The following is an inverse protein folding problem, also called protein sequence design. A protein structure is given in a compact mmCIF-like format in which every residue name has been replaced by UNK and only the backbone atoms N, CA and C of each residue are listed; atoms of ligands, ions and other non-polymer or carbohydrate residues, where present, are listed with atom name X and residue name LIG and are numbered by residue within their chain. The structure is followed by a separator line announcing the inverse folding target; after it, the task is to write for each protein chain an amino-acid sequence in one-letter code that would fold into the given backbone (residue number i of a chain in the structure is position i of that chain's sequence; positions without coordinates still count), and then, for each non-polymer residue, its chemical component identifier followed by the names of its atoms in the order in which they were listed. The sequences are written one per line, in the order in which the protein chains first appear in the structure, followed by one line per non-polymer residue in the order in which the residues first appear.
data_IF_200729772115
#
_entry.id   IF_200729772115
#
_cell.length_a   1.000
_cell.length_b   1.000
_cell.length_c   1.000
_cell.angle_alpha   90.00
_cell.angle_beta   90.00
_cell.angle_gamma   90.00
#
_symmetry.space_group_name_H-M   'P 1'
#
loop_
_entity.id
_entity.type
_entity.pdbx_description
1 polymer ?
#
# COMPACT_ATOMS: atom_id res chain seq x y z
N UNK A 1 27.69 -8.23 -44.90
CA UNK A 1 27.35 -7.10 -43.71
C UNK A 1 27.38 -8.02 -42.42
N UNK A 2 27.46 -7.36 -41.20
CA UNK A 2 27.70 -7.96 -40.24
C UNK A 2 26.62 -7.64 -39.56
N UNK A 3 25.56 -8.10 -39.26
CA UNK A 3 24.68 -7.67 -38.29
C UNK A 3 24.91 -7.61 -36.67
N UNK A 4 24.59 -6.53 -36.16
CA UNK A 4 25.09 -6.37 -34.94
C UNK A 4 24.11 -6.73 -34.29
N UNK A 5 24.49 -7.70 -33.18
CA UNK A 5 22.77 -8.46 -32.51
C UNK A 5 22.65 -6.75 -31.68
N UNK A 6 21.42 -7.09 -31.98
CA UNK A 6 20.58 -5.73 -30.92
C UNK A 6 20.64 -6.65 -29.40
N UNK A 7 20.86 -5.53 -28.66
CA UNK A 7 20.97 -5.71 -27.31
C UNK A 7 19.67 -6.09 -26.40
N UNK A 8 19.68 -6.98 -26.07
CA UNK A 8 18.37 -7.93 -25.92
C UNK A 8 18.22 -6.93 -24.21
N UNK A 9 16.65 -6.19 -24.42
CA UNK A 9 16.46 -5.48 -22.67
C UNK A 9 16.32 -6.68 -21.91
N UNK A 10 16.98 -6.60 -20.67
CA UNK A 10 17.31 -7.69 -19.92
C UNK A 10 15.59 -7.76 -19.31
N UNK A 11 14.75 -8.93 -19.35
CA UNK A 11 13.89 -9.12 -19.12
C UNK A 11 13.80 -8.61 -17.34
N UNK A 12 13.10 -8.04 -17.12
CA UNK A 12 12.27 -7.56 -15.85
C UNK A 12 12.26 -9.62 -15.15
N UNK A 13 12.78 -9.70 -13.65
CA UNK A 13 12.59 -10.92 -12.75
C UNK A 13 10.95 -11.04 -12.51
N UNK A 14 10.75 -11.64 -13.10
CA UNK A 14 8.88 -12.20 -12.48
C UNK A 14 9.03 -12.01 -11.35
N UNK A 15 7.70 -11.36 -10.92
CA UNK A 15 7.42 -10.65 -9.21
C UNK A 15 7.00 -11.86 -8.41
N UNK A 16 7.15 -12.19 -7.08
CA UNK A 16 7.15 -13.09 -6.36
C UNK A 16 4.94 -13.03 -6.41
N UNK A 17 4.21 -14.45 -6.68
CA UNK A 17 3.03 -14.31 -6.45
C UNK A 17 2.67 -14.37 -4.91
N UNK A 18 0.97 -13.92 -4.75
CA UNK A 18 1.13 -13.75 -3.27
C UNK A 18 1.08 -15.08 -2.71
N UNK A 19 1.01 -16.60 -2.90
CA UNK A 19 1.01 -17.78 -2.53
C UNK A 19 2.57 -17.56 -1.94
N UNK A 20 3.70 -17.06 -2.92
CA UNK A 20 4.97 -16.89 -2.56
C UNK A 20 5.09 -16.24 -1.43
N UNK A 21 4.63 -15.42 -1.55
CA UNK A 21 4.88 -14.08 -0.40
C UNK A 21 4.76 -14.59 0.69
N UNK A 22 3.22 -15.20 0.71
CA UNK A 22 2.15 -15.59 1.93
C UNK A 22 3.21 -16.91 2.82
N UNK A 23 3.55 -18.11 1.82
CA UNK A 23 4.98 -19.04 2.37
C UNK A 23 5.72 -18.18 2.83
N UNK A 24 6.49 -17.25 2.20
CA UNK A 24 7.62 -16.84 2.91
C UNK A 24 7.40 -16.37 4.23
N UNK A 25 6.20 -15.59 4.36
CA UNK A 25 5.92 -14.43 5.71
C UNK A 25 5.21 -15.24 6.49
N UNK A 26 5.11 -16.08 6.61
CA UNK A 26 4.36 -17.94 7.28
C UNK A 26 5.33 -18.39 8.04
N UNK A 27 6.55 -18.75 6.65
CA UNK A 27 8.01 -18.98 7.63
C UNK A 27 8.47 -18.66 8.58
N UNK A 28 8.34 -16.81 8.11
CA UNK A 28 9.03 -16.33 9.09
C UNK A 28 8.60 -16.14 10.31
N UNK A 29 7.59 -15.81 10.35
CA UNK A 29 6.40 -15.99 11.68
C UNK A 29 6.43 -17.26 12.26
N UNK A 30 6.41 -18.33 11.65
CA UNK A 30 7.24 -19.61 12.90
C UNK A 30 8.67 -19.35 13.19
N UNK A 31 9.78 -19.07 12.55
CA UNK A 31 10.52 -18.74 12.74
C UNK A 31 10.96 -17.70 13.88
N UNK A 32 9.69 -17.10 14.03
CA UNK A 32 9.71 -16.03 14.69
C UNK A 32 11.06 -14.45 14.20
N UNK A 33 10.88 -14.55 12.72
CA UNK A 33 11.27 -13.47 12.05
C UNK A 33 10.58 -12.40 11.53
N UNK A 34 10.92 -11.38 12.10
CA UNK A 34 10.11 -10.02 11.91
C UNK A 34 10.11 -10.03 10.50
N UNK A 35 8.68 -9.63 9.94
CA UNK A 35 8.59 -9.08 8.73
C UNK A 35 8.22 -7.63 8.81
N UNK A 36 9.57 -6.87 8.00
CA UNK A 36 9.86 -5.44 7.92
C UNK A 36 9.00 -4.58 7.12
N UNK A 37 8.22 -4.19 7.00
CA UNK A 37 7.56 -3.26 5.65
C UNK A 37 8.01 -2.20 5.89
N UNK A 38 8.05 -1.14 4.76
CA UNK A 38 8.71 0.24 4.46
C UNK A 38 7.75 1.20 4.04
N UNK A 39 7.22 2.31 4.44
CA UNK A 39 6.95 3.17 3.04
C UNK A 39 7.73 4.21 2.41
N UNK A 40 7.78 3.71 1.15
CA UNK A 40 8.57 4.81 0.29
C UNK A 40 7.68 5.71 0.00
N UNK A 41 8.51 7.11 -0.48
CA UNK A 41 7.64 8.23 -1.07
C UNK A 41 8.41 8.61 -2.37
N UNK A 42 9.70 8.45 -3.04
CA UNK A 42 10.20 8.20 -3.81
C UNK A 42 11.11 7.26 -4.49
N UNK A 43 11.47 7.16 -5.82
CA UNK A 43 12.21 6.07 -5.69
C UNK A 43 13.66 6.00 -5.71
N UNK A 44 14.03 6.88 -5.00
CA UNK A 44 15.35 6.80 -3.97
C UNK A 44 15.26 6.29 -2.89
N UNK A 45 14.66 6.35 -2.42
CA UNK A 45 13.83 6.10 -0.80
C UNK A 45 13.74 4.55 -0.77
N UNK A 46 12.58 3.88 -1.60
CA UNK A 46 12.31 2.71 -2.23
C UNK A 46 13.49 2.03 -2.61
N UNK A 47 14.73 2.41 -3.35
CA UNK A 47 16.15 1.92 -3.40
C UNK A 47 16.60 1.56 -2.18
N UNK A 48 17.03 2.45 -1.57
CA UNK A 48 17.63 2.23 -0.15
C UNK A 48 16.68 0.84 0.46
N UNK A 49 15.56 1.29 0.72
CA UNK A 49 14.85 0.38 1.52
C UNK A 49 15.34 -1.44 0.78
N UNK A 50 15.17 -1.28 -0.22
CA UNK A 50 15.55 -2.93 -0.87
C UNK A 50 16.76 -3.28 -1.02
N UNK A 51 17.84 -1.99 -0.99
CA UNK A 51 19.35 -2.23 -0.33
C UNK A 51 19.86 -2.35 1.13
N UNK A 52 18.63 -2.46 1.79
CA UNK A 52 18.70 -2.54 3.29
C UNK A 52 17.72 -3.73 3.45
N UNK A 53 17.70 -4.69 2.50
CA UNK A 53 16.83 -5.92 2.81
C UNK A 53 15.29 -5.66 3.66
N UNK A 54 14.55 -4.37 3.17
CA UNK A 54 13.35 -4.90 3.67
C UNK A 54 12.38 -5.86 2.95
N UNK A 55 11.51 -6.70 3.51
CA UNK A 55 10.54 -7.34 2.88
C UNK A 55 9.65 -6.83 2.14
N UNK A 56 8.98 -5.79 2.67
CA UNK A 56 7.36 -5.45 1.71
C UNK A 56 7.78 -3.49 1.74
N UNK A 57 7.88 -2.88 0.81
CA UNK A 57 7.57 -1.78 0.55
C UNK A 57 6.00 -0.92 -0.01
N UNK A 58 5.26 -0.16 0.79
CA UNK A 58 4.43 0.28 0.36
C UNK A 58 4.37 1.42 -0.04
N UNK A 59 3.40 2.08 -1.16
CA UNK A 59 3.86 3.48 -1.60
C UNK A 59 2.55 3.81 -1.58
N UNK A 60 1.87 5.27 -1.06
CA UNK A 60 1.34 5.67 -0.79
C UNK A 60 1.49 7.22 -0.99
N UNK A 61 -0.05 8.22 -0.65
CA UNK A 61 0.51 9.73 -1.55
C UNK A 61 1.09 10.59 -0.48
N UNK A 62 0.72 9.84 1.12
CA UNK A 62 1.12 10.83 2.29
C UNK A 62 2.73 10.36 1.93
N UNK A 63 3.00 9.16 1.42
CA UNK A 63 5.10 8.82 1.14
C UNK A 63 5.57 10.06 0.56
N UNK A 64 4.79 10.28 -0.56
CA UNK A 64 5.10 11.48 -1.79
C UNK A 64 4.97 12.91 -0.85
N UNK A 65 3.86 12.98 0.11
CA UNK A 65 3.92 14.34 1.05
C UNK A 65 5.12 14.24 2.00
N UNK A 66 5.69 13.26 2.56
CA UNK A 66 6.74 13.09 3.54
C UNK A 66 7.70 13.15 2.83
N UNK A 67 8.02 13.23 1.81
CA UNK A 67 9.44 12.99 1.30
C UNK A 67 9.43 15.13 0.60
N UNK A 68 8.63 15.39 0.51
CA UNK A 68 8.51 16.85 0.55
C UNK A 68 7.95 17.88 1.61
N UNK A 69 8.63 17.10 2.85
CA UNK A 69 8.68 17.54 3.91
C UNK A 69 7.33 17.93 4.67
N UNK A 70 6.09 17.22 4.40
CA UNK A 70 5.05 17.41 5.62
C UNK A 70 5.11 16.31 5.87
N UNK A 71 3.97 16.96 7.24
CA UNK A 71 3.62 15.84 8.13
C UNK A 71 2.59 14.25 7.37
N UNK A 72 2.47 13.09 8.17
CA UNK A 72 2.32 11.91 7.86
C UNK A 72 0.53 11.89 7.03
N UNK A 73 -0.18 13.17 8.06
CA UNK A 73 -1.77 13.52 7.87
C UNK A 73 -1.92 14.05 6.47
N UNK A 74 -1.12 14.87 6.01
CA UNK A 74 -1.43 15.25 4.91
C UNK A 74 -1.53 14.59 3.54
N UNK A 75 -1.50 13.27 4.04
CA UNK A 75 -2.28 12.12 3.02
C UNK A 75 -3.72 11.99 3.14
N UNK A 76 -4.30 12.47 4.27
CA UNK A 76 -5.71 12.44 4.76
C UNK A 76 -6.58 13.85 3.81
N UNK A 77 -5.57 14.75 3.62
CA UNK A 77 -6.07 15.91 3.78
C UNK A 77 -6.54 16.53 1.67
N UNK A 78 -7.28 17.50 0.95
CA UNK A 78 -7.30 17.25 0.00
C UNK A 78 -6.45 18.06 -0.87
N UNK A 79 -5.19 17.61 -0.58
CA UNK A 79 -3.76 18.48 -1.85
C UNK A 79 -3.98 17.44 -3.18
N UNK A 80 -4.50 16.14 -3.49
CA UNK A 80 -4.44 15.62 -4.62
C UNK A 80 -5.35 14.64 -4.69
N UNK A 81 -5.51 13.69 -5.69
CA UNK A 81 -6.55 12.44 -5.63
C UNK A 81 -4.83 11.55 -5.48
N UNK A 82 -5.35 10.81 -4.31
CA UNK A 82 -4.61 9.64 -3.97
C UNK A 82 -4.45 8.84 -4.71
N UNK A 83 -5.01 8.35 -5.06
CA UNK A 83 -4.96 6.85 -6.25
C UNK A 83 -3.90 7.45 -7.16
N UNK A 84 -4.29 8.29 -8.00
CA UNK A 84 -3.47 9.27 -9.18
C UNK A 84 -2.42 9.12 -8.75
N UNK A 85 -1.94 9.94 -7.16
CA UNK A 85 -0.32 10.01 -6.92
C UNK A 85 -0.19 9.00 -6.94
N UNK A 86 -0.66 7.92 -6.41
CA UNK A 86 0.07 6.45 -5.97
C UNK A 86 0.57 6.03 -7.68
N UNK A 87 -0.14 6.02 -8.48
CA UNK A 87 -0.18 5.55 -10.33
C UNK A 87 1.53 6.18 -10.67
N UNK A 88 0.91 7.76 -10.18
CA UNK A 88 2.41 8.60 -10.58
C UNK A 88 3.78 8.19 -10.14
N UNK A 89 3.52 7.56 -8.81
CA UNK A 89 4.68 7.71 -7.87
C UNK A 89 4.97 5.68 -8.40
N UNK A 90 4.15 4.93 -8.97
CA UNK A 90 3.96 3.75 -9.53
C UNK A 90 5.55 3.95 -10.46
N UNK A 91 5.62 4.76 -11.58
CA UNK A 91 6.26 5.43 -12.66
C UNK A 91 7.91 5.22 -12.35
N UNK A 92 8.19 6.10 -10.93
CA UNK A 92 8.98 6.46 -10.34
C UNK A 92 9.55 4.91 -9.76
N UNK A 93 8.84 3.93 -9.13
CA UNK A 93 9.17 3.36 -7.79
C UNK A 93 9.84 2.01 -8.17
N UNK A 94 8.39 1.32 -9.35
CA UNK A 94 8.58 0.19 -10.24
C UNK A 94 9.65 0.08 -10.65
N UNK A 95 10.15 0.57 -11.74
CA UNK A 95 11.28 0.24 -12.20
C UNK A 95 12.65 -0.15 -11.33
N UNK A 96 12.65 0.85 -9.64
CA UNK A 96 13.62 0.50 -9.39
C UNK A 96 13.96 -0.57 -8.64
N UNK A 97 13.26 -0.91 -8.17
CA UNK A 97 12.56 -2.33 -7.32
C UNK A 97 12.49 -3.22 -8.03
N UNK A 98 13.61 -4.11 -7.40
CA UNK A 98 13.95 -5.25 -8.49
C UNK A 98 13.36 -6.79 -7.98
N UNK A 99 13.00 -7.21 -6.72
CA UNK A 99 12.72 -7.98 -6.29
C UNK A 99 11.77 -8.13 -5.17
N UNK A 100 12.11 -6.53 -4.06
CA UNK A 100 10.87 -6.70 -3.10
C UNK A 100 9.40 -6.28 -3.62
N UNK A 101 8.37 -7.03 -3.07
CA UNK A 101 7.28 -6.93 -3.04
C UNK A 101 6.67 -5.15 -2.78
N UNK A 102 6.01 -4.26 -3.68
CA UNK A 102 5.63 -2.82 -3.61
C UNK A 102 3.99 -3.16 -3.64
N UNK A 103 3.48 -2.84 -2.64
CA UNK A 103 2.49 -2.44 -2.29
C UNK A 103 1.66 -1.13 -2.87
N UNK A 104 0.56 -0.96 -3.05
CA UNK A 104 -0.29 0.61 -3.17
C UNK A 104 -0.97 0.65 -2.29
N UNK A 105 -1.13 2.31 -1.67
CA UNK A 105 -2.09 2.54 -1.00
C UNK A 105 -3.29 2.49 -1.95
N UNK A 106 -3.93 2.33 -0.98
CA UNK A 106 -5.67 2.72 -2.07
C UNK A 106 -6.56 3.59 -1.08
N UNK A 107 -7.21 4.75 -1.81
CA UNK A 107 -7.69 4.84 -1.25
C UNK A 107 -9.36 4.01 -1.64
N UNK A 108 -9.95 3.53 -0.49
CA UNK A 108 -11.02 2.92 -0.93
C UNK A 108 -12.17 3.37 -0.96
N UNK A 109 -12.68 4.82 -0.39
CA UNK A 109 -13.32 5.35 -0.81
C UNK A 109 -13.79 6.12 -1.34
N UNK A 110 -12.37 6.38 -2.19
CA UNK A 110 -12.40 7.36 -3.39
C UNK A 110 -14.05 7.17 -4.55
N UNK A 111 -15.33 7.99 -4.80
CA UNK A 111 -16.13 7.89 -5.09
C UNK A 111 -16.06 7.95 -7.11
N UNK A 112 -14.91 8.57 -7.70
CA UNK A 112 -14.50 8.72 -9.05
C UNK A 112 -13.88 7.40 -9.67
N UNK A 113 -13.54 6.30 -8.68
CA UNK A 113 -13.01 5.04 -9.22
C UNK A 113 -13.55 3.90 -9.13
N UNK A 114 -13.88 3.37 -9.92
CA UNK A 114 -14.67 1.85 -10.31
C UNK A 114 -13.62 0.66 -9.86
N UNK A 115 -13.50 0.53 -8.67
CA UNK A 115 -12.46 -0.01 -7.30
C UNK A 115 -12.06 -1.69 -8.16
N UNK A 116 -13.12 -2.51 -8.98
CA UNK A 116 -12.63 -3.40 -9.63
C UNK A 116 -11.61 -2.89 -10.60
N UNK A 117 -12.07 -2.30 -11.74
CA UNK A 117 -10.69 -1.71 -12.99
C UNK A 117 -9.39 -1.26 -12.24
N UNK A 118 -9.53 -0.36 -11.08
CA UNK A 118 -8.55 0.13 -10.55
C UNK A 118 -7.46 -0.89 -9.86
N UNK A 119 -7.93 -1.90 -9.52
CA UNK A 119 -7.03 -2.98 -8.78
C UNK A 119 -6.70 -3.82 -9.71
N UNK A 120 -7.45 -4.09 -10.86
CA UNK A 120 -6.73 -4.67 -12.34
C UNK A 120 -5.73 -3.97 -12.55
N UNK A 121 -5.97 -2.19 -13.14
CA UNK A 121 -4.90 -1.64 -13.34
C UNK A 121 -2.92 -1.55 -12.05
N UNK A 122 -3.52 -1.70 -11.27
CA UNK A 122 -2.53 -1.75 -9.96
C UNK A 122 -1.59 -3.10 -10.29
N UNK A 123 -2.37 -4.22 -10.70
CA UNK A 123 -1.50 -5.53 -10.40
C UNK A 123 -1.19 -5.55 -12.32
N UNK A 124 -1.84 -5.11 -13.10
CA UNK A 124 -0.97 -4.93 -14.14
C UNK A 124 0.28 -4.23 -14.61
N UNK A 125 0.42 -2.88 -14.01
CA UNK A 125 1.94 -2.29 -13.40
C UNK A 125 2.46 -2.69 -12.62
N UNK A 126 2.19 -4.26 -11.87
CA UNK A 126 3.23 -4.24 -11.12
C UNK A 126 3.23 -4.49 -9.67
N UNK A 127 2.15 -4.30 -9.21
CA UNK A 127 1.78 -3.74 -7.74
C UNK A 127 1.83 -5.64 -7.00
N UNK A 128 2.18 -5.71 -6.28
CA UNK A 128 2.34 -7.41 -5.38
C UNK A 128 0.78 -7.18 -4.67
N UNK A 129 0.17 -6.12 -4.07
CA UNK A 129 -0.88 -6.24 -3.21
C UNK A 129 -1.24 -4.70 -3.27
N UNK A 130 -2.02 -4.62 -1.80
CA UNK A 130 -2.40 -3.14 -1.53
C UNK A 130 -2.71 -3.41 -0.22
N UNK A 131 -2.77 -1.47 0.65
CA UNK A 131 -2.94 -0.80 1.60
C UNK A 131 -3.77 0.02 1.38
N UNK A 132 -5.02 0.12 3.03
CA UNK A 132 -5.67 1.03 2.97
C UNK A 132 -5.53 2.14 3.02
N UNK A 133 -5.06 2.91 2.37
CA UNK A 133 -4.58 4.06 2.66
C UNK A 133 -4.48 5.11 1.29
N UNK A 134 -5.00 6.50 1.75
CA UNK A 134 -5.86 6.62 2.77
C UNK A 134 -7.04 6.11 3.16
N UNK A 135 -7.28 6.02 4.55
CA UNK A 135 -8.07 5.69 5.29
C UNK A 135 -8.94 6.41 6.22
N UNK A 136 -10.52 6.13 6.43
CA UNK A 136 -11.26 7.01 7.07
C UNK A 136 -11.41 5.90 8.55
N UNK A 137 -10.49 5.31 8.68
CA UNK A 137 -9.65 4.36 10.06
C UNK A 137 -9.32 4.94 10.72
N UNK A 138 -8.72 6.08 10.44
CA UNK A 138 -8.04 7.57 11.28
C UNK A 138 -8.87 8.53 12.21
N UNK A 139 -10.51 8.52 11.45
CA UNK A 139 -11.03 9.96 12.26
C UNK A 139 -12.16 8.97 12.72
N UNK A 140 -12.53 9.94 13.92
CA UNK A 140 -13.25 8.77 15.44
C UNK A 140 -14.24 9.98 15.40
N UNK A 141 -14.97 9.46 16.49
CA UNK A 141 -16.60 10.53 16.77
C UNK A 141 -17.59 10.44 15.54
N UNK A 142 -18.06 11.95 16.06
CA UNK A 142 -19.25 12.42 15.17
C UNK A 142 -18.44 12.73 13.50
N UNK A 143 -17.37 13.03 13.38
CA UNK A 143 -17.19 12.98 12.14
C UNK A 143 -17.20 11.66 11.24
N UNK A 144 -16.77 10.76 12.26
CA UNK A 144 -16.33 9.44 11.66
C UNK A 144 -17.73 8.91 11.30
N UNK A 145 -18.81 9.02 12.26
CA UNK A 145 -20.41 8.76 12.23
C UNK A 145 -20.78 8.93 10.80
N UNK A 146 -20.31 10.63 10.70
CA UNK A 146 -20.80 11.56 9.48
C UNK A 146 -20.64 10.56 8.30
N UNK A 147 -19.12 10.57 7.95
CA UNK A 147 -18.87 9.67 6.81
C UNK A 147 -19.57 8.48 6.54
N UNK A 148 -19.85 7.35 7.39
CA UNK A 148 -20.40 6.17 7.88
C UNK A 148 -22.00 6.47 6.89
N UNK A 149 -22.58 7.77 7.80
CA UNK A 149 -24.20 7.61 7.30
C UNK A 149 -24.46 8.64 5.54
N UNK A 150 -22.96 8.89 5.12
CA UNK A 150 -23.32 9.89 3.89
C UNK A 150 -22.54 9.15 3.09
N UNK A 151 -21.89 7.60 3.06
CA UNK A 151 -21.26 6.43 2.00
C UNK A 151 -20.07 6.80 1.79
N UNK A 152 -19.10 7.21 2.66
CA UNK A 152 -17.71 7.24 3.06
C UNK A 152 -17.02 6.77 4.07
N UNK A 153 -18.16 5.58 4.51
CA UNK A 153 -17.36 5.16 5.56
C UNK A 153 -16.19 3.84 5.04
N UNK A 154 -15.70 3.28 6.34
CA UNK A 154 -15.09 2.24 6.29
C UNK A 154 -15.35 1.18 5.81
N UNK A 155 -16.97 0.69 5.55
CA UNK A 155 -16.77 -0.90 4.35
C UNK A 155 -16.46 -0.64 3.23
N UNK A 156 -16.37 0.42 2.63
CA UNK A 156 -15.67 0.57 1.54
C UNK A 156 -14.38 0.15 1.04
N UNK A 157 -13.46 0.45 2.09
CA UNK A 157 -12.22 -0.33 1.89
C UNK A 157 -11.77 -1.58 2.70
N UNK A 158 -13.00 -1.95 3.53
CA UNK A 158 -13.49 -3.80 3.38
C UNK A 158 -13.98 -4.07 2.38
N UNK A 159 -14.69 -3.70 1.21
CA UNK A 159 -14.59 -4.22 0.01
C UNK A 159 -13.69 -4.00 -0.97
N UNK A 160 -12.80 -2.79 -0.76
CA UNK A 160 -11.65 -2.98 -2.28
C UNK A 160 -10.77 -3.96 -1.67
N UNK A 161 -10.59 -4.56 -0.08
CA UNK A 161 -10.10 -5.35 0.36
C UNK A 161 -10.36 -7.16 0.30
N UNK A 162 -11.79 -7.32 0.23
CA UNK A 162 -12.18 -8.09 -0.46
C UNK A 162 -12.17 -8.57 -2.49
N UNK A 163 -12.06 -7.73 -2.38
CA UNK A 163 -11.95 -7.63 -4.35
C UNK A 163 -10.42 -7.86 -4.46
N UNK A 164 -9.62 -7.16 -3.75
CA UNK A 164 -8.19 -7.78 -3.71
C UNK A 164 -7.82 -8.60 -3.69
N UNK A 165 -8.46 -9.54 -2.75
CA UNK A 165 -8.00 -11.10 -2.58
C UNK A 165 -8.63 -11.64 -3.39
N UNK A 166 -9.60 -11.56 -4.09
CA UNK A 166 -10.38 -12.08 -5.19
C UNK A 166 -9.47 -11.92 -6.34
N UNK A 167 -8.41 -11.10 -6.77
CA UNK A 167 -7.57 -10.96 -7.57
C UNK A 167 -6.63 -11.09 -7.35
N UNK A 168 -6.01 -12.37 -6.47
CA UNK A 168 -4.99 -12.85 -5.84
C UNK A 168 -4.13 -11.73 -5.67
N UNK A 169 -4.03 -10.48 -5.13
CA UNK A 169 -3.48 -9.41 -4.44
C UNK A 169 -3.34 -9.67 -2.90
N UNK A 170 -1.73 -8.95 -2.70
CA UNK A 170 -1.75 -9.64 -1.12
C UNK A 170 -1.78 -8.39 -0.84
N UNK A 171 -3.03 -8.93 0.54
CA UNK A 171 -3.40 -7.54 1.52
C UNK A 171 -2.80 -6.99 2.83
N UNK A 172 -2.73 -6.03 3.18
CA UNK A 172 -2.28 -5.60 4.62
C UNK A 172 -3.03 -4.62 4.88
N UNK A 173 -4.30 -4.84 5.43
CA UNK A 173 -5.41 -3.59 5.63
C UNK A 173 -4.70 -3.05 6.87
N UNK A 174 -4.65 -1.39 7.45
CA UNK A 174 -4.53 -1.09 8.28
C UNK A 174 -6.08 -1.33 8.92
N UNK A 175 -5.83 -1.40 10.33
CA UNK A 175 -7.27 -1.58 10.94
C UNK A 175 -7.53 -0.70 12.77
N UNK A 176 -7.92 0.16 13.16
CA UNK A 176 -7.63 0.59 14.50
C UNK A 176 -8.50 0.38 15.13
N UNK A 177 -9.63 -0.96 15.28
CA UNK A 177 -10.53 -1.63 16.47
C UNK A 177 -10.38 -2.91 16.07
N UNK A 178 -11.44 -3.50 17.39
CA UNK A 178 -11.48 -4.91 17.08
C UNK A 178 -12.33 -5.36 16.18
N UNK A 179 -13.55 -4.59 15.88
CA UNK A 179 -14.77 -4.57 14.49
C UNK A 179 -13.73 -5.05 13.05
N UNK A 180 -12.80 -3.20 12.73
CA UNK A 180 -12.70 -3.27 11.82
C UNK A 180 -11.69 -4.66 11.50
N UNK A 181 -10.41 -5.27 12.58
CA UNK A 181 -9.64 -6.28 12.18
C UNK A 181 -10.60 -7.51 11.83
N UNK A 182 -12.07 -7.41 12.29
CA UNK A 182 -12.67 -9.10 11.80
C UNK A 182 -13.54 -8.38 10.47
N UNK A 183 -13.55 -7.60 10.35
CA UNK A 183 -14.63 -7.39 9.19
C UNK A 183 -13.67 -7.37 7.72
N UNK A 184 -12.35 -6.93 8.05
CA UNK A 184 -11.10 -7.04 7.24
C UNK A 184 -10.50 -8.25 6.97
N UNK A 185 -10.24 -9.34 8.06
CA UNK A 185 -10.25 -10.50 8.22
C UNK A 185 -11.04 -11.89 7.14
N UNK A 186 -12.76 -11.00 7.94
CA UNK A 186 -13.88 -11.95 6.82
C UNK A 186 -13.75 -11.47 5.65
N UNK A 187 -13.11 -10.21 4.92
CA UNK A 187 -12.87 -9.91 3.65
C UNK A 187 -12.05 -10.87 2.94
N UNK A 188 -11.05 -11.38 3.58
CA UNK A 188 -9.82 -12.05 3.06
C UNK A 188 -8.47 -11.38 3.28
N UNK A 189 -8.26 -10.74 4.27
CA UNK A 189 -7.43 -9.52 4.55
C UNK A 189 -5.85 -10.97 4.97
N UNK A 190 -5.10 -11.18 4.37
CA UNK A 190 -3.41 -11.70 4.76
C UNK A 190 -2.90 -11.49 5.59
N UNK A 191 -2.81 -9.89 6.09
CA UNK A 191 -2.13 -9.82 7.77
C UNK A 191 -2.75 -8.43 7.65
N UNK A 192 -3.03 -8.68 8.96
CA UNK A 192 -4.24 -7.80 9.77
C UNK A 192 -2.56 -6.14 10.18
N UNK A 193 -3.22 -5.22 10.08
CA UNK A 193 -1.90 -3.82 9.98
C UNK A 193 -2.67 -3.30 11.46
N UNK A 194 -2.34 -3.41 12.93
CA UNK A 194 -3.17 -2.80 14.02
C UNK A 194 -2.46 -1.16 13.90
N UNK A 195 -2.94 -0.22 13.82
CA UNK A 195 -2.37 0.83 13.69
C UNK A 195 -2.02 1.80 14.63
N UNK A 196 -1.31 2.25 15.33
CA UNK A 196 -0.65 2.91 16.48
C UNK A 196 -0.91 4.43 16.60
N UNK A 197 -0.95 4.88 15.71
CA UNK A 197 -1.42 6.30 15.73
C UNK A 197 -0.25 6.76 14.59
N UNK A 198 -0.15 7.99 14.59
CA UNK A 198 0.62 9.08 13.69
C UNK A 198 1.60 8.72 14.17
N UNK A 199 3.24 9.36 12.94
CA UNK A 199 4.14 9.54 13.59
C UNK A 199 4.76 10.65 14.71
N UNK A 200 5.38 10.24 15.49
CA UNK A 200 5.77 11.28 16.74
C UNK A 200 7.05 11.88 16.58
N UNK A 201 7.13 13.11 17.10
CA UNK A 201 8.47 13.44 17.15
C UNK A 201 8.94 13.85 15.52
N UNK A 202 10.22 14.39 15.86
CA UNK A 202 11.21 14.89 14.63
C UNK A 202 10.20 15.81 13.87
N UNK A 203 10.49 16.29 12.77
CA UNK A 203 10.46 17.10 11.54
C UNK A 203 8.45 17.20 11.21
N UNK A 204 8.24 16.34 11.34
CA UNK A 204 6.98 15.51 10.51
C UNK A 204 6.16 15.08 11.45
N UNK A 205 6.87 15.16 12.61
CA UNK A 205 5.55 14.16 13.36
C UNK A 205 4.86 14.91 14.05
N UNK A 206 3.86 14.56 15.24
CA UNK A 206 2.92 15.03 15.81
C UNK A 206 3.47 14.85 17.68
N UNK A 207 3.52 16.13 17.87
CA UNK A 207 3.85 15.96 19.53
C UNK A 207 2.79 14.77 20.85
N UNK A 208 1.88 14.86 20.46
CA UNK A 208 1.19 13.97 21.41
C UNK A 208 0.34 12.12 20.12
#
# INVERSE_FOLDING_TARGET
MNETPTPKTPSRPARPTRRELLDRFQDMAKRRVPIIGGGAGTGLSAKCEEAGGIDLIVIYNSGRYRMAGRGSLAGVLAYGNANEIVLDMAREVLPVVTHTPVLAGVNGTDPFVIMHDHLDRLKALGFAGVQNFPTVGLIDGMFRQNLEETGMGFYHEVEMIRLAAEKDMLTTPYVFSSEEAIAMAEAGADILVAHMGLTTGGSIGAET
#
